data_IF_618373394487
#
_entry.id   IF_618373394487
#
_cell.length_a   1.000
_cell.length_b   1.000
_cell.length_c   1.000
_cell.angle_alpha   90.00
_cell.angle_beta   90.00
_cell.angle_gamma   90.00
#
_symmetry.space_group_name_H-M   'P 1'
#
loop_
_entity.id
_entity.type
_entity.pdbx_description
1 polymer ?
#
# COMPACT_ATOMS: atom_id res chain seq x y z
N UNK A 1 6.49 5.57 15.24
CA UNK A 1 6.95 6.49 16.03
C UNK A 1 7.02 7.82 15.58
N UNK A 2 7.56 8.46 14.56
CA UNK A 2 7.68 9.72 13.76
C UNK A 2 5.96 10.00 14.14
N UNK A 3 4.86 8.98 13.08
CA UNK A 3 3.38 9.00 12.75
C UNK A 3 2.79 9.74 14.16
N UNK A 4 3.02 8.88 14.73
CA UNK A 4 2.67 8.63 16.34
C UNK A 4 2.61 9.88 16.94
N UNK A 5 3.93 11.05 16.70
CA UNK A 5 4.41 12.73 17.14
C UNK A 5 3.90 12.98 16.08
N UNK A 6 2.48 12.96 15.35
CA UNK A 6 2.41 14.18 14.24
C UNK A 6 3.45 14.10 13.08
N UNK A 7 4.59 13.63 13.27
CA UNK A 7 4.96 13.92 11.98
C UNK A 7 4.91 12.87 10.73
N UNK A 8 4.70 13.11 9.64
CA UNK A 8 4.20 13.25 8.76
C UNK A 8 5.38 12.03 7.71
N UNK A 9 5.12 11.24 7.68
CA UNK A 9 5.85 9.78 7.27
C UNK A 9 5.66 9.09 5.81
N UNK A 10 6.54 9.30 5.01
CA UNK A 10 6.44 8.47 3.96
C UNK A 10 6.90 6.61 4.14
N UNK A 11 6.15 5.95 4.04
CA UNK A 11 6.88 4.36 4.55
C UNK A 11 6.52 3.91 3.06
N UNK A 12 8.07 3.13 2.27
CA UNK A 12 7.85 2.35 1.99
C UNK A 12 8.71 0.82 1.72
N UNK A 13 8.54 0.29 0.74
CA UNK A 13 9.20 -1.19 1.17
C UNK A 13 7.97 -1.92 1.80
N UNK A 14 6.46 -1.43 2.62
CA UNK A 14 5.40 -1.88 3.55
C UNK A 14 5.44 -3.30 2.78
N UNK A 15 5.31 -4.34 4.08
CA UNK A 15 4.83 -5.78 4.14
C UNK A 15 4.57 -6.02 5.34
N UNK A 16 3.54 -6.88 5.83
CA UNK A 16 2.37 -7.51 5.24
C UNK A 16 1.76 -5.79 4.48
N UNK A 17 1.06 -6.30 3.96
CA UNK A 17 0.09 -5.45 3.20
C UNK A 17 -1.16 -5.07 4.28
N UNK A 18 -1.74 -5.88 5.11
CA UNK A 18 -2.49 -5.39 6.66
C UNK A 18 -1.97 -4.82 6.87
N UNK A 19 -0.70 -4.17 6.74
CA UNK A 19 -0.14 -3.66 7.71
C UNK A 19 0.42 -1.91 7.50
N UNK A 20 0.01 -1.88 5.98
CA UNK A 20 0.65 -1.08 5.21
C UNK A 20 0.61 0.34 5.58
N UNK A 21 -0.53 0.74 6.35
CA UNK A 21 -0.95 1.90 6.93
C UNK A 21 -0.39 2.39 8.39
N UNK A 22 -0.10 3.78 8.25
CA UNK A 22 0.57 4.11 9.69
C UNK A 22 -0.97 4.93 10.15
N UNK A 23 -0.38 6.12 11.25
CA UNK A 23 -1.08 6.56 12.09
C UNK A 23 -2.20 7.52 11.99
N UNK A 24 -1.43 8.81 11.01
CA UNK A 24 -2.32 10.05 10.77
C UNK A 24 -2.57 9.44 9.33
N UNK A 25 -3.13 10.41 8.81
CA UNK A 25 -3.94 10.58 7.42
C UNK A 25 -3.43 11.69 6.45
N UNK A 26 -2.25 12.04 6.87
CA UNK A 26 -0.98 12.76 6.56
C UNK A 26 0.37 11.95 6.17
N UNK A 27 0.24 10.84 6.64
CA UNK A 27 0.99 9.72 6.03
C UNK A 27 0.83 9.31 4.85
N UNK A 28 1.99 8.80 4.05
CA UNK A 28 1.88 8.46 2.79
C UNK A 28 2.24 6.68 2.99
N UNK A 29 1.61 5.64 2.08
CA UNK A 29 2.46 4.30 2.74
C UNK A 29 2.58 3.50 0.65
N UNK A 30 3.59 3.01 0.57
CA UNK A 30 3.90 2.12 -0.64
C UNK A 30 3.81 0.74 -0.06
N UNK A 31 2.69 0.11 -0.64
CA UNK A 31 3.33 -1.40 -0.13
C UNK A 31 4.16 -2.28 -1.08
N UNK A 32 4.74 -3.39 -0.61
CA UNK A 32 5.16 -4.03 -1.95
C UNK A 32 4.52 -4.95 -2.78
N UNK A 33 4.40 -4.93 -3.78
CA UNK A 33 3.91 -5.92 -4.56
C UNK A 33 3.82 -7.67 -4.52
N UNK A 34 3.27 -8.12 -3.96
CA UNK A 34 3.04 -10.01 -4.29
C UNK A 34 2.86 -10.63 -5.26
N UNK A 35 4.01 -11.73 -5.75
CA UNK A 35 4.15 -11.98 -6.83
C UNK A 35 4.05 -13.68 -6.93
N UNK A 36 3.46 -14.21 -7.49
CA UNK A 36 3.44 -15.56 -7.44
C UNK A 36 4.99 -16.20 -8.66
N UNK A 37 5.36 -17.13 -7.58
CA UNK A 37 6.45 -17.76 -8.09
C UNK A 37 6.55 -18.41 -8.90
N UNK A 38 7.22 -19.10 -10.09
CA UNK A 38 6.82 -19.45 -11.40
C UNK A 38 6.68 -18.49 -12.86
N UNK A 39 5.76 -17.55 -12.57
CA UNK A 39 4.88 -16.69 -13.68
C UNK A 39 5.89 -15.31 -13.04
N UNK A 40 5.45 -15.28 -11.89
CA UNK A 40 6.35 -13.78 -11.61
C UNK A 40 5.44 -12.99 -11.83
N UNK A 41 3.99 -13.29 -12.07
CA UNK A 41 2.50 -12.50 -12.14
C UNK A 41 2.09 -11.70 -10.85
N UNK A 42 2.13 -10.44 -10.36
CA UNK A 42 1.32 -9.57 -9.79
C UNK A 42 0.08 -10.55 -8.81
N UNK A 43 -0.09 -10.67 -7.94
CA UNK A 43 -0.96 -11.23 -6.90
C UNK A 43 -2.39 -10.08 -7.26
N UNK A 44 -3.86 -10.01 -7.52
CA UNK A 44 -4.45 -8.99 -7.39
C UNK A 44 -4.68 -8.55 -5.98
N UNK A 45 -4.58 -7.29 -5.77
CA UNK A 45 -5.12 -6.52 -4.18
C UNK A 45 -6.05 -7.69 -3.38
N UNK A 46 -7.10 -7.72 -3.89
CA UNK A 46 -8.80 -8.72 -3.31
C UNK A 46 -8.47 -9.82 -3.06
N UNK A 47 -6.93 -10.37 -4.07
CA UNK A 47 -7.11 -11.88 -3.69
C UNK A 47 -6.30 -11.98 -2.34
N UNK A 48 -5.18 -11.12 -2.21
CA UNK A 48 -4.51 -11.00 -1.15
C UNK A 48 -5.08 -10.42 0.44
N UNK A 49 -6.07 -10.03 0.08
CA UNK A 49 -6.80 -9.65 1.19
C UNK A 49 -8.05 -10.81 1.40
N UNK A 50 -8.45 -11.66 0.53
CA UNK A 50 -9.20 -12.39 0.74
C UNK A 50 -8.59 -13.79 1.24
N UNK A 51 -7.28 -14.18 1.09
CA UNK A 51 -6.49 -14.72 1.72
C UNK A 51 -6.01 -14.19 3.11
N UNK A 52 -4.50 -14.81 3.56
CA UNK A 52 -4.08 -14.74 4.82
C UNK A 52 -2.81 -14.19 4.81
N UNK A 53 -2.27 -13.88 3.20
CA UNK A 53 -1.52 -13.05 2.55
C UNK A 53 -1.23 -11.48 3.37
N UNK A 54 -2.24 -11.14 3.20
CA UNK A 54 -2.47 -9.91 3.80
C UNK A 54 -1.85 -9.57 5.24
N UNK A 55 -1.58 -10.28 6.04
CA UNK A 55 -1.26 -10.68 7.42
C UNK A 55 -0.08 -11.54 7.97
N UNK A 56 0.67 -11.64 6.37
CA UNK A 56 1.87 -12.84 6.68
C UNK A 56 3.29 -11.91 6.79
N UNK A 57 3.39 -11.79 7.82
CA UNK A 57 5.16 -10.97 8.14
C UNK A 57 6.20 -11.77 7.96
N UNK A 58 6.25 -13.05 7.80
CA UNK A 58 7.36 -13.66 8.12
C UNK A 58 8.22 -13.98 6.33
N UNK A 59 9.34 -14.49 6.18
CA UNK A 59 9.44 -14.66 4.67
C UNK A 59 9.29 -16.00 4.69
N UNK A 60 9.52 -17.04 5.85
CA UNK A 60 8.82 -18.29 5.64
C UNK A 60 7.58 -18.31 5.27
N UNK A 61 6.43 -17.48 5.71
CA UNK A 61 4.91 -17.82 4.97
C UNK A 61 4.80 -17.62 3.93
N UNK A 62 5.71 -16.56 3.22
CA UNK A 62 5.51 -16.25 1.69
C UNK A 62 6.23 -17.28 1.00
N UNK A 63 6.96 -17.77 1.43
CA UNK A 63 7.54 -18.96 0.95
C UNK A 63 7.00 -20.28 1.12
N UNK A 64 6.60 -20.69 1.86
CA UNK A 64 5.46 -21.75 1.76
C UNK A 64 4.38 -21.75 1.01
N UNK A 65 3.43 -20.18 0.83
CA UNK A 65 2.42 -19.93 0.27
C UNK A 65 3.01 -19.95 -1.29
N UNK A 66 4.54 -20.12 -1.95
CA UNK A 66 4.63 -19.55 -3.40
C UNK A 66 4.79 -18.33 -3.78
N UNK A 67 5.08 -17.19 -2.94
CA UNK A 67 4.76 -16.08 -2.94
C UNK A 67 6.21 -15.28 -2.75
N UNK A 68 6.68 -14.33 -3.20
CA UNK A 68 7.98 -13.23 -2.89
C UNK A 68 7.24 -12.34 -3.21
N UNK A 69 7.93 -11.53 -2.23
CA UNK A 69 8.17 -9.50 -2.74
C UNK A 69 8.71 -9.35 -2.93
N UNK A 70 8.18 -8.40 -3.96
CA UNK A 70 9.11 -7.13 -4.79
C UNK A 70 9.31 -5.89 -4.12
N UNK A 71 10.56 -5.72 -4.34
CA UNK A 71 11.10 -3.87 -3.78
C UNK A 71 10.14 -2.96 -4.22
N UNK A 72 10.27 -1.94 -3.34
CA UNK A 72 9.23 -0.77 -4.10
C UNK A 72 10.51 -0.18 -4.89
N UNK A 73 9.82 -0.14 -6.55
CA UNK A 73 11.01 0.66 -7.52
C UNK A 73 11.13 2.01 -7.50
N UNK A 74 12.36 2.33 -7.81
CA UNK A 74 12.49 4.03 -7.85
C UNK A 74 11.01 5.01 -7.66
N UNK A 75 10.78 5.10 -8.93
CA UNK A 75 9.83 5.46 -9.51
C UNK A 75 8.34 6.03 -8.40
N UNK A 76 8.45 4.92 -7.40
CA UNK A 76 7.35 4.87 -6.96
C UNK A 76 7.93 5.38 -5.30
N UNK A 77 9.43 5.83 -5.05
CA UNK A 77 9.79 6.15 -3.77
C UNK A 77 9.84 7.50 -4.62
N UNK A 78 9.95 8.01 -5.56
CA UNK A 78 10.10 9.48 -5.81
C UNK A 78 8.59 10.14 -5.92
N UNK A 79 7.93 9.58 -6.24
CA UNK A 79 6.49 10.05 -6.31
C UNK A 79 5.54 10.27 -5.35
N UNK A 80 6.46 9.19 -4.36
CA UNK A 80 5.72 9.32 -2.89
C UNK A 80 6.21 10.41 -2.40
N UNK A 81 7.55 10.73 -2.63
CA UNK A 81 8.00 11.90 -1.55
C UNK A 81 7.32 13.19 -2.27
N UNK A 82 7.32 13.15 -3.55
CA UNK A 82 7.02 14.40 -4.24
C UNK A 82 5.05 14.83 -3.48
N UNK A 83 4.73 13.49 -3.64
CA UNK A 83 3.38 13.30 -3.19
C UNK A 83 3.43 14.24 -1.51
N UNK A 84 4.20 13.89 -0.45
CA UNK A 84 4.45 14.12 0.39
C UNK A 84 5.15 15.97 0.67
N UNK A 85 5.85 16.16 -0.35
CA UNK A 85 6.00 17.48 -0.04
C UNK A 85 5.13 18.26 -0.88
N UNK A 86 4.30 17.78 -1.51
CA UNK A 86 3.32 19.27 -2.50
C UNK A 86 2.01 19.10 -1.22
N UNK A 87 1.89 17.75 -0.59
CA UNK A 87 0.68 17.35 0.66
C UNK A 87 1.14 19.23 2.19
N UNK A 88 2.78 19.01 1.93
CA UNK A 88 3.13 19.78 3.00
C UNK A 88 2.68 21.28 2.51
N UNK A 89 3.16 21.75 1.51
CA UNK A 89 3.18 23.08 0.73
C UNK A 89 1.58 23.22 0.23
N UNK A 90 0.62 22.51 0.64
CA UNK A 90 -0.45 22.76 0.73
C UNK A 90 -1.37 23.24 -1.16
N UNK A 91 -0.16 22.35 -1.60
CA UNK A 91 0.23 21.67 -2.99
C UNK A 91 -0.52 20.69 -4.07
N UNK A 92 -0.91 19.74 -2.61
CA UNK A 92 -1.10 18.63 -3.04
C UNK A 92 -3.14 18.45 -4.12
N UNK A 93 -2.90 18.15 -4.97
CA UNK A 93 -4.33 17.98 -5.53
C UNK A 93 -4.62 16.54 -6.21
N UNK A 94 -5.82 16.16 -4.83
CA UNK A 94 -6.41 14.56 -5.51
C UNK A 94 -7.86 14.57 -6.19
N UNK A 95 -7.25 14.10 -7.26
CA UNK A 95 -8.55 13.94 -8.28
C UNK A 95 -9.58 12.69 -7.35
N UNK A 96 -10.46 13.44 -8.71
CA UNK A 96 -11.53 12.34 -8.12
C UNK A 96 -11.47 10.94 -8.63
N UNK A 97 -10.51 10.61 -9.39
CA UNK A 97 -9.46 8.94 -9.60
C UNK A 97 -8.58 8.61 -8.27
N UNK A 98 -7.97 9.62 -8.22
CA UNK A 98 -7.72 9.00 -6.82
C UNK A 98 -8.38 8.64 -5.67
N UNK A 99 -9.36 9.51 -5.41
CA UNK A 99 -10.16 9.35 -4.37
C UNK A 99 -10.67 7.91 -4.50
N UNK A 100 -11.40 7.54 -5.65
CA UNK A 100 -11.77 6.44 -5.58
C UNK A 100 -11.09 5.52 -5.52
N UNK A 101 -9.67 5.75 -6.25
CA UNK A 101 -8.79 4.47 -5.92
C UNK A 101 -8.46 4.26 -4.29
N UNK A 102 -8.19 5.23 -3.74
CA UNK A 102 -8.02 4.98 -2.50
C UNK A 102 -9.39 4.40 -1.56
N UNK A 103 -10.43 4.98 -2.02
CA UNK A 103 -11.25 4.31 -1.79
C UNK A 103 -11.81 2.73 -1.79
N UNK A 104 -11.49 2.50 -3.12
CA UNK A 104 -11.58 0.82 -3.16
C UNK A 104 -10.23 0.51 -2.63
N UNK A 105 -9.30 0.87 -2.16
CA UNK A 105 -7.94 -0.16 -1.64
C UNK A 105 -8.27 -0.23 -0.36
N UNK A 106 -8.70 0.79 0.71
CA UNK A 106 -9.42 0.83 1.32
C UNK A 106 -10.65 0.14 1.91
N UNK A 107 -11.83 -0.45 1.15
CA UNK A 107 -12.29 -1.38 1.26
C UNK A 107 -11.89 -2.75 1.23
N UNK A 108 -11.11 -3.22 1.34
CA UNK A 108 -10.34 -4.73 0.69
C UNK A 108 -9.82 -4.91 2.28
N UNK A 109 -9.60 -3.67 3.23
CA UNK A 109 -9.70 -4.17 4.29
C UNK A 109 -10.62 -4.53 5.13
N UNK A 110 -10.36 -5.45 6.06
CA UNK A 110 -11.53 -6.48 7.20
C UNK A 110 -10.71 -5.87 8.74
N UNK A 111 -11.65 -6.34 9.60
CA UNK A 111 -10.92 -5.80 11.34
C UNK A 111 -10.23 -6.88 11.63
N UNK A 112 -9.38 -8.01 11.13
CA UNK A 112 -8.83 -8.76 11.36
C UNK A 112 -7.18 -8.44 10.98
N UNK A 113 -7.08 -7.55 10.22
CA UNK A 113 -6.03 -6.21 9.34
C UNK A 113 -5.54 -5.65 10.52
N UNK A 114 -4.54 -5.49 10.95
CA UNK A 114 -3.66 -4.00 11.83
C UNK A 114 -4.49 -2.88 11.39
N UNK A 115 -4.38 -2.75 9.80
CA UNK A 115 -4.22 -1.41 9.85
C UNK A 115 -5.70 -0.57 9.25
N UNK A 116 -6.64 -1.60 9.69
CA UNK A 116 -8.27 -1.75 9.57
C UNK A 116 -8.54 -0.09 9.90
N UNK A 117 -8.55 0.24 10.58
CA UNK A 117 -8.63 1.68 11.43
C UNK A 117 -7.93 2.98 11.36
N UNK A 118 -6.65 2.54 10.50
CA UNK A 118 -5.73 3.63 9.66
C UNK A 118 -6.31 4.72 8.66
N UNK A 119 -6.02 5.81 9.33
CA UNK A 119 -6.70 6.74 8.31
C UNK A 119 -5.23 7.16 6.95
N UNK A 120 -4.46 6.79 7.07
CA UNK A 120 -3.13 6.31 6.29
C UNK A 120 -3.57 6.54 4.57
N UNK A 121 -3.15 7.03 3.89
CA UNK A 121 -3.24 6.89 2.22
C UNK A 121 -2.13 6.65 1.74
N UNK A 122 -2.61 5.60 1.01
CA UNK A 122 -1.48 5.01 -0.02
C UNK A 122 -1.34 5.86 -1.43
N UNK A 123 -0.12 6.15 -1.65
CA UNK A 123 0.68 6.50 -2.47
C UNK A 123 -0.87 6.93 -4.09
N UNK A 124 -0.86 7.69 -4.01
CA UNK A 124 -1.62 8.20 -5.45
C UNK A 124 -0.67 7.47 -6.29
N UNK A 125 -0.22 7.89 -6.94
CA UNK A 125 1.39 7.29 -8.09
C UNK A 125 0.92 5.56 -7.77
N UNK A 126 1.03 5.26 -6.79
CA UNK A 126 1.30 3.35 -6.49
C UNK A 126 -0.36 3.32 -7.22
N UNK A 127 -1.48 3.82 -6.44
CA UNK A 127 -2.29 3.32 -7.05
C UNK A 127 -3.21 3.31 -8.30
N UNK A 128 -2.35 4.55 -8.99
CA UNK A 128 -2.87 4.70 -10.16
C UNK A 128 -2.07 3.88 -11.63
N UNK A 129 -0.80 3.60 -11.14
CA UNK A 129 0.15 2.25 -11.34
C UNK A 129 -0.64 1.04 -11.44
N UNK A 130 -0.74 0.73 -9.98
CA UNK A 130 -1.31 -0.64 -10.09
C UNK A 130 -2.57 -1.04 -10.13
N UNK A 131 -3.10 -0.32 -10.63
CA UNK A 131 -4.87 -0.03 -10.45
C UNK A 131 -5.93 -1.37 -11.15
N UNK A 132 -4.47 -2.02 -12.47
CA UNK A 132 -5.55 -3.14 -12.85
C UNK A 132 -5.35 -3.92 -11.35
N UNK A 133 -4.90 -4.49 -10.49
CA UNK A 133 -4.33 -4.95 -9.63
C UNK A 133 -5.68 -5.09 -7.92
N UNK A 134 -6.26 -3.47 -8.01
CA UNK A 134 -7.05 -2.73 -7.58
C UNK A 134 -8.27 -3.37 -7.98
N UNK A 135 -8.50 -3.08 -9.34
CA UNK A 135 -9.70 -3.52 -9.95
C UNK A 135 -10.45 -4.77 -10.33
N UNK A 136 -9.35 -5.81 -10.42
CA UNK A 136 -9.28 -7.20 -10.34
C UNK A 136 -9.39 -7.35 -11.93
N UNK A 137 -8.85 -6.50 -12.87
CA UNK A 137 -8.81 -7.29 -14.08
C UNK A 137 -7.49 -7.84 -14.35
#
# INVERSE_FOLDING_TARGET
MASSQGIPVVGVNLAAMGFCKFWSPNDIGVPKLYLREGTNKPIPFKEIFHSKLANFYKTQMFSEAGVYLNETPEDEIIEAVKQMIDQLNGKFQELPIDMELQYRFNSLFNITNYSFYSQTKISSYFLRKHKDLLLGY
#
